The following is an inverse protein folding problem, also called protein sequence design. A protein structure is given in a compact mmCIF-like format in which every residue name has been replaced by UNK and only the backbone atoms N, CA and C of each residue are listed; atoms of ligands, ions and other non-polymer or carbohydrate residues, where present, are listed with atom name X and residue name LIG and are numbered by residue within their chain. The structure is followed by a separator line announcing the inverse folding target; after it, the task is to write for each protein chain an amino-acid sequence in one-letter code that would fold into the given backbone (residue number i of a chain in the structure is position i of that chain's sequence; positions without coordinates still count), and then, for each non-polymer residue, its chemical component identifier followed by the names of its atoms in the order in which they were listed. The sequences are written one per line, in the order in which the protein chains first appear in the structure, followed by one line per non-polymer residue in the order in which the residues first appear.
data_IF_628230069176
#
_entry.id   IF_628230069176
#
_cell.length_a   1.000
_cell.length_b   1.000
_cell.length_c   1.000
_cell.angle_alpha   90.00
_cell.angle_beta   90.00
_cell.angle_gamma   90.00
#
_symmetry.space_group_name_H-M   'P 1'
#
loop_
_entity.id
_entity.type
_entity.pdbx_description
1 polymer ?
#
# COMPACT_ATOMS: atom_id res chain seq x y z
N UNK A 1 20.90 -9.87 37.41
CA UNK A 1 19.60 -9.28 36.71
C UNK A 1 19.31 -10.06 35.67
N UNK A 2 17.51 -10.59 35.73
CA UNK A 2 17.19 -11.84 34.59
C UNK A 2 16.59 -10.86 33.05
N UNK A 3 17.36 -10.15 32.73
CA UNK A 3 17.16 -9.28 31.79
C UNK A 3 16.26 -10.18 30.26
N UNK A 4 14.91 -10.31 30.05
CA UNK A 4 14.49 -10.59 28.71
C UNK A 4 14.76 -12.33 28.62
N UNK A 5 13.81 -12.89 29.66
CA UNK A 5 13.99 -14.48 29.23
C UNK A 5 13.52 -14.88 27.91
N UNK A 6 13.91 -15.08 26.70
CA UNK A 6 13.24 -15.14 25.77
C UNK A 6 11.74 -15.87 25.34
N UNK A 7 11.54 -16.54 26.07
CA UNK A 7 10.25 -17.51 26.86
C UNK A 7 9.10 -16.47 27.10
N UNK A 8 9.67 -14.88 27.73
CA UNK A 8 8.91 -14.25 28.49
C UNK A 8 8.15 -13.43 26.61
N UNK A 9 8.94 -13.36 26.32
CA UNK A 9 8.54 -12.33 24.54
C UNK A 9 7.45 -13.47 23.81
N UNK A 10 8.45 -14.60 23.85
CA UNK A 10 7.41 -15.83 22.84
C UNK A 10 5.97 -15.99 23.77
N UNK A 11 5.99 -16.59 25.14
CA UNK A 11 4.54 -16.28 25.95
C UNK A 11 3.20 -15.40 25.45
N UNK A 12 3.92 -13.67 25.34
CA UNK A 12 3.29 -12.61 24.83
C UNK A 12 3.14 -12.63 23.44
N UNK A 13 4.17 -13.08 22.59
CA UNK A 13 3.99 -12.98 21.28
C UNK A 13 2.89 -14.11 20.60
N UNK A 14 2.93 -14.85 21.37
CA UNK A 14 1.71 -16.14 21.34
C UNK A 14 0.31 -15.62 21.49
N UNK A 15 0.06 -14.87 23.07
CA UNK A 15 -0.99 -14.00 23.30
C UNK A 15 -1.44 -12.98 21.73
N UNK A 16 -0.48 -12.31 21.89
CA UNK A 16 -1.12 -11.27 20.75
C UNK A 16 -1.14 -12.29 19.24
N UNK A 17 -0.94 -13.32 18.74
CA UNK A 17 -0.94 -14.26 18.13
C UNK A 17 -2.61 -14.39 18.04
N UNK A 18 -3.32 -15.33 19.36
CA UNK A 18 -4.03 -15.20 19.71
C UNK A 18 -5.40 -14.44 19.51
N UNK A 19 -5.01 -13.17 19.82
CA UNK A 19 -5.97 -11.75 19.83
C UNK A 19 -6.29 -11.32 18.91
N UNK A 20 -5.22 -11.36 17.39
CA UNK A 20 -5.12 -10.84 16.38
C UNK A 20 -5.27 -11.76 15.43
N UNK A 21 -5.19 -12.80 15.35
CA UNK A 21 -5.10 -14.34 14.83
C UNK A 21 -3.94 -14.36 13.93
N UNK A 22 -3.36 -15.53 13.71
CA UNK A 22 -2.46 -15.95 12.71
C UNK A 22 -2.42 -15.30 11.41
N UNK A 23 -3.39 -14.46 10.83
CA UNK A 23 -3.37 -13.99 9.44
C UNK A 23 -3.42 -12.30 9.58
N UNK A 24 -3.67 -11.56 10.99
CA UNK A 24 -3.36 -10.78 10.77
C UNK A 24 -2.12 -9.65 11.44
N UNK A 25 -1.67 -10.82 11.98
CA UNK A 25 -0.20 -10.27 12.20
C UNK A 25 1.11 -10.13 11.25
N UNK A 26 1.05 -11.00 10.24
CA UNK A 26 1.76 -10.93 8.75
C UNK A 26 0.75 -9.79 7.99
N UNK A 27 0.16 -9.14 8.28
CA UNK A 27 -0.96 -8.75 7.41
C UNK A 27 -0.18 -7.59 7.46
N UNK A 28 -0.44 -6.92 8.67
CA UNK A 28 0.34 -5.28 9.48
C UNK A 28 1.70 -5.18 9.43
N UNK A 29 2.11 -6.42 9.26
CA UNK A 29 3.71 -6.25 9.32
C UNK A 29 4.22 -6.19 8.02
N UNK A 30 3.58 -6.57 6.98
CA UNK A 30 3.95 -6.30 5.47
C UNK A 30 3.62 -5.11 5.29
N UNK A 31 2.18 -4.30 5.89
CA UNK A 31 2.33 -2.98 5.21
C UNK A 31 2.98 -1.95 6.08
N UNK A 32 2.87 -2.15 7.80
CA UNK A 32 4.06 -1.08 7.72
C UNK A 32 5.61 -1.33 7.86
N UNK A 33 6.21 -2.97 7.59
CA UNK A 33 7.29 -3.03 7.29
C UNK A 33 7.74 -2.58 5.38
N UNK A 34 6.39 -2.35 4.78
CA UNK A 34 6.64 -1.77 3.22
C UNK A 34 6.68 -0.42 3.02
N UNK A 35 6.20 0.42 4.57
CA UNK A 35 6.39 2.11 4.61
C UNK A 35 7.31 2.17 5.69
N UNK A 36 7.84 1.36 6.41
CA UNK A 36 9.13 1.50 6.91
C UNK A 36 10.23 1.07 5.99
N UNK A 37 10.32 0.29 5.26
CA UNK A 37 11.06 -0.36 3.59
C UNK A 37 11.74 0.97 2.93
N UNK A 38 10.18 1.82 2.68
CA UNK A 38 10.06 2.97 1.82
C UNK A 38 10.95 4.11 2.95
N UNK A 39 10.53 4.61 3.82
CA UNK A 39 11.50 5.31 4.91
C UNK A 39 13.01 4.99 4.87
N UNK A 40 13.22 4.05 5.14
CA UNK A 40 14.37 3.58 5.46
C UNK A 40 15.15 3.86 3.92
N UNK A 41 14.79 3.54 2.72
CA UNK A 41 15.49 3.98 1.58
C UNK A 41 15.79 5.67 1.41
N UNK A 42 15.06 6.51 1.97
CA UNK A 42 14.55 7.54 1.52
C UNK A 42 15.50 8.52 2.57
N UNK A 43 15.83 7.83 3.71
CA UNK A 43 16.99 7.88 4.75
C UNK A 43 18.17 7.32 4.54
N UNK A 44 17.85 6.41 3.47
CA UNK A 44 19.56 6.10 3.01
C UNK A 44 19.61 7.04 2.36
N UNK A 45 19.09 7.26 1.35
CA UNK A 45 19.16 8.24 0.15
C UNK A 45 20.14 9.81 0.54
N UNK A 46 19.71 10.20 1.72
CA UNK A 46 19.44 11.31 2.62
C UNK A 46 21.25 11.00 3.14
N UNK A 47 21.98 10.27 3.30
CA UNK A 47 22.28 9.50 4.15
C UNK A 47 23.73 9.14 3.53
N UNK A 48 23.72 8.55 2.32
CA UNK A 48 25.03 8.34 1.46
C UNK A 48 24.66 8.84 -0.22
N UNK A 49 24.42 9.70 -0.12
CA UNK A 49 24.81 11.12 -1.03
C UNK A 49 26.31 11.12 -1.28
N UNK A 50 27.50 10.32 -0.95
CA UNK A 50 28.92 9.91 -1.05
C UNK A 50 29.20 8.29 -1.67
N UNK A 51 28.55 7.64 -1.81
CA UNK A 51 28.74 6.28 -2.32
C UNK A 51 27.41 5.79 -2.61
N UNK A 52 27.59 4.85 -4.03
CA UNK A 52 26.61 4.51 -4.89
C UNK A 52 27.60 3.00 -5.42
N UNK A 53 26.63 1.96 -5.92
CA UNK A 53 24.65 1.93 -5.32
C UNK A 53 24.51 -0.21 -5.79
N UNK A 54 24.01 -0.25 -4.92
CA UNK A 54 23.48 -1.81 -4.77
C UNK A 54 22.26 -2.03 -4.97
N UNK A 55 21.37 -2.35 -5.54
CA UNK A 55 20.16 -3.68 -5.44
C UNK A 55 18.88 -3.86 -4.64
N UNK A 56 18.11 -3.62 -5.36
CA UNK A 56 16.58 -3.84 -5.34
C UNK A 56 16.48 -5.83 -5.52
N UNK A 57 15.73 -6.01 -4.10
CA UNK A 57 15.08 -7.83 -4.49
C UNK A 57 14.01 -7.72 -4.71
N UNK A 58 13.64 -8.03 -6.02
CA UNK A 58 12.87 -8.63 -6.27
C UNK A 58 11.59 -9.63 -5.49
N UNK A 59 10.66 -9.39 -5.05
CA UNK A 59 9.58 -10.67 -4.59
C UNK A 59 8.40 -10.53 -4.97
N UNK A 60 8.44 -10.68 -6.78
CA UNK A 60 7.19 -10.97 -7.41
C UNK A 60 6.57 -12.31 -7.14
N UNK A 61 6.20 -12.32 -5.83
CA UNK A 61 5.02 -13.50 -6.06
C UNK A 61 3.54 -13.18 -6.70
N UNK A 62 4.14 -13.75 -8.23
CA UNK A 62 2.69 -14.34 -9.27
C UNK A 62 3.32 -15.93 -8.89
N UNK A 63 2.28 -16.55 -8.61
CA UNK A 63 1.76 -17.94 -8.67
C UNK A 63 0.47 -17.84 -9.45
N UNK A 64 0.61 -19.07 -10.50
CA UNK A 64 -0.44 -19.18 -11.46
C UNK A 64 -1.66 -19.77 -11.01
N UNK A 65 -3.14 -19.47 -11.31
CA UNK A 65 -3.82 -19.88 -11.38
C UNK A 65 -4.81 -19.65 -12.29
N UNK A 66 -4.48 -20.41 -13.69
CA UNK A 66 -4.93 -20.12 -15.24
C UNK A 66 -6.47 -20.96 -14.99
N UNK A 67 -7.22 -20.11 -14.59
CA UNK A 67 -9.01 -20.88 -15.09
C UNK A 67 -8.92 -20.38 -16.69
N UNK A 68 -9.65 -21.43 -17.17
CA UNK A 68 -9.50 -21.04 -18.54
C UNK A 68 -11.08 -20.32 -18.85
N UNK A 69 -10.86 -20.21 -20.39
CA UNK A 69 -12.42 -19.76 -21.12
C UNK A 69 -12.45 -18.05 -20.15
N UNK A 70 -13.34 -16.68 -20.85
CA UNK A 70 -13.04 -16.49 -22.42
C UNK A 70 -12.50 -15.42 -22.68
N UNK A 71 -11.58 -14.69 -23.82
CA UNK A 71 -11.89 -13.38 -24.07
C UNK A 71 -13.22 -12.97 -25.16
N UNK A 72 -13.21 -11.70 -25.41
CA UNK A 72 -12.61 -10.21 -24.56
C UNK A 72 -14.19 -9.30 -24.84
N UNK A 73 -14.74 -8.48 -23.55
CA UNK A 73 -15.84 -7.61 -23.90
C UNK A 73 -14.96 -6.47 -23.16
N UNK A 74 -15.22 -5.43 -23.89
CA UNK A 74 -14.95 -3.80 -23.49
C UNK A 74 -14.80 -3.41 -22.35
N UNK A 75 -13.99 -2.01 -22.35
CA UNK A 75 -14.11 -1.43 -21.22
C UNK A 75 -15.13 -0.67 -21.30
N UNK A 76 -16.38 -0.37 -20.28
CA UNK A 76 -17.44 0.50 -20.56
C UNK A 76 -16.64 1.42 -19.79
N UNK A 77 -16.72 2.67 -20.35
CA UNK A 77 -16.08 3.81 -19.97
C UNK A 77 -17.63 4.72 -19.01
N UNK A 78 -17.27 4.79 -17.91
CA UNK A 78 -18.18 4.97 -16.70
C UNK A 78 -17.91 6.81 -16.43
N UNK A 79 -18.54 7.64 -17.35
CA UNK A 79 -18.99 8.64 -17.12
C UNK A 79 -18.09 9.26 -15.61
N UNK A 80 -17.34 10.38 -16.58
CA UNK A 80 -17.25 12.11 -16.11
C UNK A 80 -17.11 13.28 -16.86
N UNK A 81 -17.58 13.72 -17.01
CA UNK A 81 -18.00 15.50 -17.54
C UNK A 81 -16.98 15.59 -19.58
N UNK A 82 -17.09 16.92 -19.73
CA UNK A 82 -18.72 17.80 -19.79
C UNK A 82 -19.20 17.44 -20.80
N UNK A 83 -19.63 18.36 -22.02
CA UNK A 83 -19.62 19.82 -21.83
C UNK A 83 -20.70 19.97 -22.88
N UNK A 84 -21.89 21.17 -22.51
CA UNK A 84 -22.49 21.82 -23.46
C UNK A 84 -22.94 23.24 -22.41
N UNK A 85 -22.23 24.29 -22.75
CA UNK A 85 -22.85 25.66 -22.26
C UNK A 85 -23.95 25.97 -23.38
N UNK A 86 -25.33 26.83 -22.81
CA UNK A 86 -25.13 28.32 -23.47
C UNK A 86 -24.90 29.74 -22.29
N UNK A 87 -24.48 30.66 -23.01
CA UNK A 87 -24.35 31.85 -22.20
C UNK A 87 -26.19 32.14 -21.61
N UNK A 88 -26.10 32.42 -20.57
CA UNK A 88 -27.39 33.51 -20.11
C UNK A 88 -26.53 34.86 -19.16
N UNK A 89 -27.15 35.61 -20.75
CA UNK A 89 -26.69 37.11 -19.86
C UNK A 89 -27.03 38.07 -19.27
N UNK A 90 -27.35 38.78 -19.01
CA UNK A 90 -28.29 40.22 -18.26
C UNK A 90 -29.03 39.99 -16.81
N UNK A 91 -28.18 40.92 -16.23
CA UNK A 91 -27.53 42.02 -14.86
C UNK A 91 -29.41 42.31 -15.25
N UNK A 92 -30.19 42.56 -14.32
CA UNK A 92 -31.12 43.92 -14.20
C UNK A 92 -30.68 44.65 -13.38
N UNK A 93 -30.73 46.03 -13.18
CA UNK A 93 -30.63 47.26 -12.44
C UNK A 93 -31.49 48.01 -12.41
N UNK A 94 -32.80 47.36 -11.43
CA UNK A 94 -33.92 48.04 -10.87
C UNK A 94 -34.51 47.94 -9.81
N UNK A 95 -34.70 49.28 -8.85
CA UNK A 95 -34.59 49.99 -8.81
C UNK A 95 -35.11 51.06 -7.60
#
# INVERSE_FOLDING_TARGET
MGALKPTHLLILLVVILLLFGAKRLPDLAKSVGQSLKIFKKEMKELTDDDDAPKAAPTVQVVTPEQGAATPPVSPVDVTATPPRTPSGSTTPPQA
#
